data_IF_771091243568
#
_entry.id   IF_771091243568
#
_cell.length_a   1.000
_cell.length_b   1.000
_cell.length_c   1.000
_cell.angle_alpha   90.00
_cell.angle_beta   90.00
_cell.angle_gamma   90.00
#
_symmetry.space_group_name_H-M   'P 1'
#
loop_
_entity.id
_entity.type
_entity.pdbx_description
1 polymer ?
#
# COMPACT_ATOMS: atom_id res chain seq x y z
N UNK A 1 10.09 -9.15 -20.56
CA UNK A 1 10.19 -8.95 -19.60
C UNK A 1 9.48 -10.10 -18.72
N UNK A 2 9.62 -10.89 -17.93
CA UNK A 2 9.38 -11.66 -17.47
C UNK A 2 8.68 -11.54 -16.48
N UNK A 3 7.95 -11.88 -15.53
CA UNK A 3 8.12 -11.70 -14.87
C UNK A 3 6.69 -12.43 -14.47
N UNK A 4 7.25 -12.40 -13.58
CA UNK A 4 6.55 -13.08 -13.17
C UNK A 4 5.93 -12.86 -12.34
N UNK A 5 4.86 -13.64 -11.94
CA UNK A 5 3.89 -13.36 -10.31
C UNK A 5 4.22 -11.62 -9.95
N UNK A 6 4.32 -11.64 -8.73
CA UNK A 6 4.53 -10.53 -8.02
C UNK A 6 5.97 -9.92 -7.71
N UNK A 7 6.42 -10.15 -9.49
CA UNK A 7 8.16 -9.71 -8.86
C UNK A 7 8.07 -8.76 -10.51
N UNK A 8 9.01 -7.32 -9.84
CA UNK A 8 9.70 -6.49 -10.77
C UNK A 8 10.12 -7.22 -12.22
N UNK A 9 9.86 -6.11 -12.74
CA UNK A 9 10.37 -6.72 -14.63
C UNK A 9 11.69 -6.62 -14.49
N UNK A 10 12.58 -6.92 -15.46
CA UNK A 10 13.84 -6.54 -15.78
C UNK A 10 13.99 -5.86 -16.56
N UNK A 11 14.15 -4.71 -16.11
CA UNK A 11 14.61 -3.23 -17.03
C UNK A 11 15.56 -2.90 -16.22
N UNK A 12 16.30 -2.30 -17.67
CA UNK A 12 17.46 -1.52 -16.56
C UNK A 12 17.27 -0.26 -16.37
N UNK A 13 16.49 0.20 -16.73
CA UNK A 13 15.95 1.89 -16.66
C UNK A 13 15.90 1.79 -14.88
N UNK A 14 16.60 2.92 -14.24
CA UNK A 14 17.17 3.45 -13.55
C UNK A 14 15.84 4.24 -12.87
N UNK A 15 15.23 3.32 -12.24
CA UNK A 15 13.80 3.50 -11.56
C UNK A 15 13.52 3.14 -10.13
N UNK A 16 12.60 3.55 -9.29
CA UNK A 16 12.67 3.01 -8.10
C UNK A 16 11.33 1.73 -8.02
N UNK A 17 11.74 1.05 -7.25
CA UNK A 17 10.38 -0.30 -7.22
C UNK A 17 10.15 -0.21 -6.07
N UNK A 18 8.82 -0.06 -5.96
CA UNK A 18 8.27 -0.11 -4.34
C UNK A 18 7.26 -1.24 -4.30
N UNK A 19 8.06 -1.97 -3.09
CA UNK A 19 6.52 -3.04 -2.90
C UNK A 19 5.90 -2.24 -1.52
N UNK A 20 4.39 -2.36 -1.86
CA UNK A 20 3.24 -2.04 -1.08
C UNK A 20 2.62 -3.22 -0.19
N UNK A 21 2.78 -3.17 0.75
CA UNK A 21 2.71 -4.05 1.65
C UNK A 21 1.83 -3.44 2.63
N UNK A 22 0.11 -4.02 2.48
CA UNK A 22 -0.77 -4.33 3.80
C UNK A 22 -0.41 -5.41 4.91
N UNK A 23 -0.71 -4.33 5.97
CA UNK A 23 -0.14 -5.66 7.37
C UNK A 23 -1.34 -5.05 8.33
N UNK A 24 -1.53 -6.16 9.75
CA UNK A 24 -2.39 -5.69 10.60
C UNK A 24 -1.18 -5.86 11.59
N UNK A 25 -1.84 -4.34 12.42
CA UNK A 25 -0.68 -4.05 13.33
C UNK A 25 -0.75 -5.49 14.55
N UNK A 26 -1.61 -6.27 14.78
CA UNK A 26 -1.84 -7.12 15.80
C UNK A 26 -0.86 -7.91 15.50
N UNK A 27 0.12 -8.19 14.52
CA UNK A 27 0.89 -9.45 13.64
C UNK A 27 2.42 -8.77 13.57
N UNK A 28 2.40 -7.52 14.28
CA UNK A 28 3.06 -6.85 14.10
C UNK A 28 3.77 -5.95 12.75
N UNK A 29 4.50 -5.50 13.36
CA UNK A 29 5.24 -4.50 11.81
C UNK A 29 6.14 -5.27 11.43
N UNK A 30 6.13 -4.82 9.88
CA UNK A 30 7.11 -5.41 9.21
C UNK A 30 8.38 -5.42 9.51
N UNK A 31 9.45 -5.93 9.41
CA UNK A 31 10.59 -5.44 9.83
C UNK A 31 11.25 -4.83 8.85
N UNK A 32 11.43 -5.26 7.14
CA UNK A 32 11.69 -4.87 6.47
C UNK A 32 11.57 -3.40 5.71
N UNK A 33 10.46 -2.79 6.63
CA UNK A 33 10.06 -1.88 5.92
C UNK A 33 10.48 -0.33 6.21
N UNK A 34 10.45 0.69 4.82
CA UNK A 34 11.48 1.38 5.08
C UNK A 34 10.36 2.65 6.04
N UNK A 35 9.46 2.66 5.05
CA UNK A 35 8.54 3.37 5.46
C UNK A 35 7.34 3.01 5.96
N UNK A 36 6.46 3.25 7.12
CA UNK A 36 5.17 2.64 7.89
C UNK A 36 4.49 3.71 7.97
N UNK A 37 2.82 3.48 7.34
CA UNK A 37 2.46 4.23 7.71
C UNK A 37 0.69 3.78 8.66
N UNK A 38 0.18 4.43 9.49
CA UNK A 38 -0.34 3.55 10.27
C UNK A 38 -2.27 4.44 9.89
N UNK A 39 -2.93 3.61 9.23
CA UNK A 39 -4.02 3.83 8.67
C UNK A 39 -5.37 3.68 9.30
N UNK A 40 -5.04 3.23 10.61
CA UNK A 40 -6.30 3.45 11.53
C UNK A 40 -7.12 4.53 11.92
N UNK A 41 -6.42 5.90 11.53
CA UNK A 41 -7.45 7.09 11.58
C UNK A 41 -8.83 7.18 10.29
N UNK A 42 -8.73 6.01 9.55
CA UNK A 42 -9.66 6.01 8.77
C UNK A 42 -10.70 5.19 8.98
N UNK A 43 -11.71 5.73 8.66
CA UNK A 43 -13.01 4.91 9.18
C UNK A 43 -13.09 2.88 9.04
N UNK A 44 -13.42 2.61 10.27
CA UNK A 44 -13.21 0.68 10.07
C UNK A 44 -14.44 0.14 9.94
N UNK A 45 -14.30 -0.61 8.66
CA UNK A 45 -15.88 -1.54 7.81
C UNK A 45 -15.59 -2.11 8.98
N UNK A 46 -15.29 -2.56 9.92
CA UNK A 46 -15.69 -3.82 10.53
C UNK A 46 -16.81 -3.66 11.88
N UNK A 47 -16.71 -2.46 11.31
CA UNK A 47 -18.06 -1.83 12.50
C UNK A 47 -18.89 -2.21 11.69
N UNK A 48 -19.80 -2.23 10.46
CA UNK A 48 -20.90 -2.31 9.36
C UNK A 48 -21.14 -3.94 9.18
N UNK A 49 -21.89 -4.34 9.52
CA UNK A 49 -22.30 -5.99 9.43
C UNK A 49 -22.34 -6.07 8.09
N UNK A 50 -22.36 -5.51 6.86
CA UNK A 50 -22.17 -5.81 5.78
C UNK A 50 -21.53 -5.93 5.09
N UNK A 51 -19.69 -4.88 5.71
CA UNK A 51 -18.46 -4.98 5.20
C UNK A 51 -17.49 -6.00 5.88
N UNK A 52 -18.57 -6.41 7.13
CA UNK A 52 -17.37 -6.96 8.37
C UNK A 52 -16.32 -7.77 7.73
N UNK A 53 -16.94 -8.78 7.42
CA UNK A 53 -16.74 -9.91 6.59
C UNK A 53 -16.05 -9.79 5.23
N UNK A 54 -15.68 -8.87 4.19
CA UNK A 54 -15.13 -8.76 3.55
C UNK A 54 -14.21 -8.53 3.25
N UNK A 55 -13.13 -8.01 2.26
CA UNK A 55 -11.77 -7.38 2.27
C UNK A 55 -11.96 -6.19 1.82
N UNK A 56 -10.54 -5.56 2.00
CA UNK A 56 -10.11 -4.78 0.70
C UNK A 56 -9.87 -4.55 -0.49
N UNK A 57 -10.03 -5.88 -0.53
CA UNK A 57 -10.23 -6.13 -2.06
C UNK A 57 -11.33 -6.09 -3.07
N UNK A 58 -12.67 -5.99 -1.64
CA UNK A 58 -14.22 -6.04 -2.69
C UNK A 58 -14.28 -4.58 -2.65
N UNK A 59 -15.21 -4.24 -4.06
CA UNK A 59 -15.48 -3.13 -4.10
C UNK A 59 -15.92 -2.26 -2.88
N UNK A 60 -16.84 -3.09 -2.37
CA UNK A 60 -17.56 -1.96 -1.42
C UNK A 60 -17.01 -1.59 -0.22
N UNK A 61 -16.04 -2.56 0.32
CA UNK A 61 -15.22 -2.18 1.65
C UNK A 61 -13.89 -1.26 0.73
N UNK A 62 -13.44 -1.01 -0.36
CA UNK A 62 -12.86 -0.34 -1.15
C UNK A 62 -13.67 1.20 -1.41
N UNK A 63 -14.65 1.32 -1.64
CA UNK A 63 -15.34 2.63 -1.98
C UNK A 63 -15.77 3.00 -0.43
N UNK A 64 -15.89 2.37 0.73
CA UNK A 64 -16.31 2.78 1.98
C UNK A 64 -14.87 3.27 2.70
N UNK A 65 -14.24 3.30 2.49
CA UNK A 65 -12.73 3.11 2.75
C UNK A 65 -11.85 4.66 2.42
N UNK A 66 -11.96 4.61 1.03
CA UNK A 66 -11.49 5.80 0.24
C UNK A 66 -12.16 6.74 -0.16
N UNK A 67 -13.60 6.74 0.37
CA UNK A 67 -14.73 7.68 -0.20
C UNK A 67 -14.19 9.28 0.04
N UNK A 68 -13.84 9.14 1.25
CA UNK A 68 -13.54 10.05 2.14
C UNK A 68 -12.43 10.98 1.65
N UNK A 69 -12.81 12.28 2.10
CA UNK A 69 -12.00 13.08 1.88
C UNK A 69 -10.53 13.21 2.04
N UNK A 70 -10.86 12.34 3.51
CA UNK A 70 -9.02 12.28 4.25
C UNK A 70 -8.64 11.09 4.04
N UNK A 71 -9.04 10.43 3.23
CA UNK A 71 -8.18 9.36 2.42
C UNK A 71 -7.34 9.37 1.37
N UNK A 72 -8.46 10.22 0.74
CA UNK A 72 -7.87 10.95 -0.81
C UNK A 72 -7.08 11.73 -0.95
N UNK A 73 -6.99 12.78 0.55
CA UNK A 73 -5.78 13.53 0.76
C UNK A 73 -4.68 12.82 1.13
N UNK A 74 -4.91 11.97 2.05
CA UNK A 74 -3.38 10.82 2.20
C UNK A 74 -3.29 9.93 1.06
N UNK A 75 -3.93 9.63 0.22
CA UNK A 75 -2.99 9.04 -0.91
C UNK A 75 -2.34 10.11 -1.72
N UNK A 76 -3.03 11.25 -1.58
CA UNK A 76 -2.46 12.46 -2.95
C UNK A 76 -1.70 12.81 -1.81
N UNK A 77 -1.15 13.14 -0.31
CA UNK A 77 0.03 13.18 -0.37
C UNK A 77 0.94 12.89 -0.37
N UNK A 78 0.50 10.91 0.08
CA UNK A 78 1.56 9.72 0.54
C UNK A 78 2.31 9.41 -0.82
N UNK A 79 1.83 9.81 -1.93
CA UNK A 79 2.29 9.77 -3.63
C UNK A 79 3.37 10.89 -3.82
N UNK A 80 2.76 11.91 -3.39
CA UNK A 80 3.93 13.12 -3.58
C UNK A 80 5.17 12.88 -2.53
N UNK A 81 4.90 12.45 -1.82
CA UNK A 81 5.72 11.88 -0.79
C UNK A 81 7.44 11.01 -1.14
N UNK A 82 6.56 9.62 -1.85
CA UNK A 82 7.34 9.19 -2.65
C UNK A 82 7.81 9.86 -3.70
N UNK A 83 7.12 10.11 -4.26
CA UNK A 83 7.89 11.70 -5.65
C UNK A 83 8.60 12.23 -4.92
N UNK A 84 9.18 12.90 -4.23
CA UNK A 84 9.81 13.29 -3.48
C UNK A 84 11.32 12.92 -3.03
N UNK A 85 11.16 12.02 -2.89
CA UNK A 85 11.87 11.11 -1.99
C UNK A 85 12.71 10.20 -2.99
N UNK A 86 12.41 9.72 -4.22
CA UNK A 86 12.60 9.02 -4.93
C UNK A 86 14.03 9.66 -5.61
N UNK A 87 14.35 10.32 -5.77
CA UNK A 87 15.57 10.99 -6.51
C UNK A 87 16.80 11.04 -5.18
N UNK A 88 16.34 11.21 -4.34
CA UNK A 88 17.57 10.91 -3.23
C UNK A 88 18.03 9.31 -3.16
N UNK A 89 16.61 8.71 -3.11
CA UNK A 89 17.17 7.39 -2.89
C UNK A 89 17.78 6.82 -3.81
N UNK A 90 17.65 7.02 -5.33
CA UNK A 90 18.28 6.50 -6.06
C UNK A 90 19.74 6.48 -6.11
N UNK A 91 20.30 8.11 -5.97
CA UNK A 91 21.54 8.59 -5.68
C UNK A 91 22.12 7.77 -4.16
N UNK A 92 21.51 7.68 -3.99
CA UNK A 92 22.09 6.46 -2.52
C UNK A 92 22.18 5.31 -3.25
N UNK A 93 22.14 4.60 -4.08
CA UNK A 93 21.73 3.53 -4.81
C UNK A 93 20.58 2.96 -4.49
N UNK A 94 19.60 3.28 -3.69
CA UNK A 94 18.35 2.62 -3.22
C UNK A 94 17.52 2.42 -4.17
N UNK A 95 17.56 1.42 -4.77
CA UNK A 95 16.68 0.90 -6.08
C UNK A 95 15.07 0.51 -5.85
N UNK A 96 14.94 -0.37 -4.07
CA UNK A 96 13.98 -0.96 -3.93
C UNK A 96 13.56 0.06 -2.53
N UNK A 97 12.26 0.26 -2.42
CA UNK A 97 11.48 0.20 -1.07
C UNK A 97 10.44 -0.24 -0.54
N UNK A 98 10.13 -0.55 0.48
CA UNK A 98 9.10 -1.40 0.91
C UNK A 98 8.41 -0.32 1.75
N UNK A 99 7.22 0.06 1.35
CA UNK A 99 5.84 1.23 1.90
C UNK A 99 4.78 0.17 2.73
N UNK A 100 4.85 0.18 3.73
CA UNK A 100 4.02 -0.72 4.58
C UNK A 100 2.49 -0.44 5.12
N UNK A 101 1.70 -0.28 5.23
CA UNK A 101 0.46 -0.03 5.32
C UNK A 101 -0.69 -0.81 6.12
N UNK A 102 -0.54 -0.36 7.48
CA UNK A 102 -1.23 -1.01 8.74
C UNK A 102 -2.28 -0.63 9.08
N UNK A 103 -3.20 -1.37 9.55
CA UNK A 103 -4.45 -0.93 10.16
C UNK A 103 -4.29 -2.44 11.81
N UNK A 104 -5.63 -2.11 11.56
CA UNK A 104 -5.51 -3.62 13.42
C UNK A 104 -5.20 -4.95 12.77
N UNK A 105 -5.82 -4.99 11.82
CA UNK A 105 -5.78 -6.37 11.49
C UNK A 105 -5.27 -7.08 9.66
N UNK A 106 -5.50 -6.22 9.30
CA UNK A 106 -5.28 -5.89 8.13
C UNK A 106 -6.01 -6.49 6.58
N UNK A 107 -7.01 -6.65 7.09
CA UNK A 107 -8.14 -6.93 6.26
C UNK A 107 -8.96 -5.81 5.52
N UNK A 108 -9.21 -5.10 5.84
CA UNK A 108 -10.40 -3.38 5.34
C UNK A 108 -9.08 -2.72 4.70
N UNK A 109 -8.58 -1.62 5.62
CA UNK A 109 -8.48 -0.29 5.57
C UNK A 109 -6.86 -0.31 4.77
N UNK A 110 -5.97 -1.20 5.36
CA UNK A 110 -4.71 -1.65 5.18
C UNK A 110 -4.79 -1.65 3.57
N UNK A 111 -5.67 -2.29 3.09
CA UNK A 111 -5.81 -3.35 1.70
C UNK A 111 -6.28 -2.54 0.88
N UNK A 112 -7.07 -2.04 0.79
CA UNK A 112 -7.71 -1.12 0.70
C UNK A 112 -6.57 0.34 -0.37
N UNK A 113 -6.34 0.68 1.05
CA UNK A 113 -5.21 1.76 0.55
C UNK A 113 -3.97 1.52 -0.18
N UNK A 114 -3.37 0.31 0.07
CA UNK A 114 -1.96 -0.21 -0.56
C UNK A 114 -2.50 -0.05 -1.64
N UNK A 115 -3.84 -0.69 -1.96
CA UNK A 115 -4.10 -0.64 -3.74
C UNK A 115 -4.28 0.37 -4.38
N UNK A 116 -4.90 1.20 -3.40
CA UNK A 116 -4.83 2.69 -4.14
C UNK A 116 -3.88 3.30 -4.39
N UNK A 117 -3.22 3.39 -3.53
CA UNK A 117 -1.51 4.21 -3.14
C UNK A 117 -0.74 3.43 -4.21
N UNK A 118 -0.93 2.03 -4.77
CA UNK A 118 0.13 1.40 -5.80
C UNK A 118 -0.67 2.23 -7.07
N UNK A 119 -1.67 2.41 -7.10
CA UNK A 119 -2.03 3.00 -8.53
C UNK A 119 -1.79 4.00 -8.69
N UNK A 120 -1.70 4.71 -7.61
CA UNK A 120 -1.09 6.14 -7.70
C UNK A 120 0.34 5.95 -8.32
N UNK A 121 1.24 5.35 -7.55
CA UNK A 121 2.74 5.20 -7.66
C UNK A 121 3.04 4.30 -9.32
N UNK A 122 2.32 4.04 -9.29
CA UNK A 122 2.22 3.26 -11.07
C UNK A 122 2.31 4.17 -12.02
N UNK A 123 1.12 5.82 -11.99
CA UNK A 123 1.04 6.89 -12.58
C UNK A 123 1.83 7.70 -12.57
N UNK A 124 2.62 7.70 -11.56
CA UNK A 124 3.76 8.70 -11.05
C UNK A 124 5.28 8.05 -12.38
N UNK A 125 5.00 6.77 -12.87
CA UNK A 125 6.06 6.00 -13.49
C UNK A 125 7.12 5.09 -12.22
N UNK A 126 6.56 4.93 -11.20
CA UNK A 126 7.15 3.48 -10.13
C UNK A 126 6.52 2.55 -10.22
N UNK A 127 7.58 1.75 -10.37
CA UNK A 127 6.92 -0.10 -10.37
C UNK A 127 6.66 -0.22 -8.92
N UNK A 128 5.66 -1.02 -9.26
CA UNK A 128 5.29 -0.99 -8.08
C UNK A 128 4.79 -2.66 -8.48
N UNK A 129 5.19 -3.49 -6.90
CA UNK A 129 4.01 -4.81 -6.83
C UNK A 129 3.31 -4.84 -5.26
N UNK A 130 2.32 -4.92 -5.23
CA UNK A 130 1.28 -5.10 -4.07
C UNK A 130 1.62 -6.49 -3.21
N UNK A 131 1.73 -7.01 -1.85
CA UNK A 131 1.78 -7.89 -1.07
C UNK A 131 0.50 -7.44 -0.19
N UNK A 132 -0.48 -8.34 -0.10
CA UNK A 132 -1.39 -8.12 1.63
C UNK A 132 -0.65 -9.56 2.25
N UNK A 133 0.05 -8.91 3.47
CA UNK A 133 0.77 -10.18 4.30
C UNK A 133 -0.43 -10.99 5.02
N UNK A 134 -1.08 -9.75 5.36
CA UNK A 134 -1.73 -10.64 6.78
C UNK A 134 -3.01 -10.90 6.32
N UNK A 135 -3.62 -10.91 4.77
CA UNK A 135 -5.30 -10.81 4.14
C UNK A 135 -5.21 -12.58 4.18
N UNK A 136 -6.08 -13.27 5.03
CA UNK A 136 -6.34 -14.33 5.25
C UNK A 136 -6.29 -14.77 6.61
N UNK A 137 -5.29 -14.01 7.72
CA UNK A 137 -4.93 -14.42 8.80
C UNK A 137 -6.21 -14.06 9.91
N UNK A 138 -7.05 -13.90 9.30
CA UNK A 138 -8.18 -13.60 10.41
C UNK A 138 -9.07 -14.87 11.16
#
# INVERSE_FOLDING_TARGET
RRSIEASFGDDDHVALRATVMSFGFKYGIPVDADLVADLRFLPNPYWDPKLKDLTGLDAAVNDYVVASDQAQEFLTKYAELIDLVEDGYLREGKRFVTIAMGCTGGKHRSVAMAENLSARLVKSGVEVRVVHRDLGRE
#
